data_IF_991693475836
#
_entry.id   IF_991693475836
#
_cell.length_a   1.000
_cell.length_b   1.000
_cell.length_c   1.000
_cell.angle_alpha   90.00
_cell.angle_beta   90.00
_cell.angle_gamma   90.00
#
_symmetry.space_group_name_H-M   'P 1'
#
loop_
_entity.id
_entity.type
_entity.pdbx_description
1 polymer ?
#
# COMPACT_ATOMS: atom_id res chain seq x y z
N UNK A 1 9.88 17.93 56.36
CA UNK A 1 10.34 17.05 54.97
C UNK A 1 9.11 16.36 54.22
N UNK A 2 8.30 16.18 53.38
CA UNK A 2 6.92 15.56 53.22
C UNK A 2 7.31 15.45 51.94
N UNK A 3 7.58 14.46 51.02
CA UNK A 3 7.86 14.29 49.26
C UNK A 3 6.21 13.52 49.05
N UNK A 4 5.26 14.06 48.42
CA UNK A 4 4.09 13.90 47.43
C UNK A 4 4.62 14.22 45.96
N UNK A 5 4.62 11.90 45.59
CA UNK A 5 4.76 11.69 44.53
C UNK A 5 3.40 11.73 43.85
N UNK A 6 3.31 13.02 42.89
CA UNK A 6 1.71 13.25 41.57
C UNK A 6 2.23 12.03 40.92
N UNK A 7 1.48 11.45 41.27
CA UNK A 7 0.66 9.87 40.15
C UNK A 7 -0.03 11.39 39.07
N UNK A 8 0.38 10.98 37.71
CA UNK A 8 -0.48 11.84 36.70
C UNK A 8 -1.32 10.46 36.34
N UNK A 9 -2.66 10.96 36.34
CA UNK A 9 -3.90 9.88 35.46
C UNK A 9 -3.31 9.77 33.96
N UNK A 10 -2.96 8.42 33.73
CA UNK A 10 -2.75 8.36 32.09
C UNK A 10 -4.17 7.93 31.48
N UNK A 11 -4.54 9.29 31.31
CA UNK A 11 -6.02 8.82 30.42
C UNK A 11 -5.35 8.70 28.89
N UNK A 12 -5.16 7.42 28.99
CA UNK A 12 -4.30 6.97 27.31
C UNK A 12 -6.09 6.86 26.42
N UNK A 13 -6.66 7.44 26.35
CA UNK A 13 -8.21 7.75 25.34
C UNK A 13 -8.73 8.73 24.86
N UNK A 14 -7.51 8.80 23.98
CA UNK A 14 -8.04 9.57 22.99
C UNK A 14 -6.43 10.58 22.21
N UNK A 15 -6.39 9.27 21.62
CA UNK A 15 -5.18 10.00 19.95
C UNK A 15 -5.53 9.07 18.85
N UNK A 16 -7.11 8.99 18.51
CA UNK A 16 -6.87 8.94 17.17
C UNK A 16 -6.49 10.00 16.06
N UNK A 17 -5.42 9.73 16.08
CA UNK A 17 -4.20 10.06 14.93
C UNK A 17 -4.45 10.78 14.07
N UNK A 18 -4.73 12.17 13.65
CA UNK A 18 -4.90 12.80 12.33
C UNK A 18 -3.84 12.03 11.47
N UNK A 19 -4.55 11.41 10.44
CA UNK A 19 -3.96 10.91 9.38
C UNK A 19 -4.20 8.95 9.07
N UNK A 20 -5.01 8.92 10.10
CA UNK A 20 -5.19 7.56 10.40
C UNK A 20 -6.28 7.16 9.00
N UNK A 21 -5.21 6.49 8.18
CA UNK A 21 -6.51 5.80 6.90
C UNK A 21 -6.81 4.54 7.56
N UNK A 22 -8.47 4.18 7.06
CA UNK A 22 -9.55 3.41 7.54
C UNK A 22 -8.46 2.58 6.37
N UNK A 23 -9.08 1.14 6.95
CA UNK A 23 -9.09 -0.25 5.92
C UNK A 23 -10.18 -0.29 4.74
N UNK A 24 -11.27 0.78 4.74
CA UNK A 24 -12.17 1.18 3.81
C UNK A 24 -11.39 1.92 2.70
N UNK A 25 -10.57 3.22 3.66
CA UNK A 25 -9.92 4.32 2.48
C UNK A 25 -8.97 3.49 2.23
N UNK A 26 -8.48 2.47 2.49
CA UNK A 26 -7.10 1.76 2.19
C UNK A 26 -7.28 0.88 0.86
N UNK A 27 -8.66 0.06 0.90
CA UNK A 27 -9.41 -0.73 -0.04
C UNK A 27 -9.86 0.23 -1.16
N UNK A 28 -10.62 1.12 -1.04
CA UNK A 28 -10.48 2.67 -2.49
C UNK A 28 -9.58 2.62 -2.92
N UNK A 29 -8.53 2.91 -1.92
CA UNK A 29 -6.97 3.91 -2.79
C UNK A 29 -6.94 2.62 -3.45
N UNK A 30 -6.93 1.31 -3.02
CA UNK A 30 -6.46 0.33 -3.67
C UNK A 30 -7.10 -0.17 -5.28
N UNK A 31 -7.81 -0.33 -4.87
CA UNK A 31 -8.71 -0.61 -6.31
C UNK A 31 -9.09 0.71 -7.24
N UNK A 32 -8.75 2.29 -6.89
CA UNK A 32 -8.28 3.17 -7.72
C UNK A 32 -7.42 3.68 -8.53
N UNK A 33 -6.74 2.54 -8.70
CA UNK A 33 -5.49 2.21 -10.04
C UNK A 33 -6.00 1.90 -11.21
N UNK A 34 -5.20 2.54 -12.24
CA UNK A 34 -5.39 2.15 -13.88
C UNK A 34 -5.40 0.84 -13.93
N UNK A 35 -6.05 0.26 -14.82
CA UNK A 35 -5.91 -1.42 -15.21
C UNK A 35 -5.21 -1.97 -15.86
N UNK A 36 -3.99 -2.27 -15.46
CA UNK A 36 -2.79 -2.64 -16.10
C UNK A 36 -3.31 -3.77 -17.00
N UNK A 37 -2.88 -4.11 -18.28
CA UNK A 37 -3.64 -4.92 -18.80
C UNK A 37 -1.55 -5.98 -19.64
N UNK A 38 -1.69 -6.70 -18.89
CA UNK A 38 -0.26 -7.43 -19.06
C UNK A 38 -0.41 -8.90 -20.00
N UNK A 39 -0.05 -9.22 -21.28
CA UNK A 39 -0.43 -10.43 -22.21
C UNK A 39 0.39 -11.75 -21.65
N UNK A 40 1.01 -11.46 -20.88
CA UNK A 40 2.23 -12.76 -21.24
C UNK A 40 2.70 -12.91 -19.50
N UNK A 41 3.08 -13.94 -18.85
CA UNK A 41 3.69 -13.62 -17.83
C UNK A 41 4.64 -13.74 -18.02
N UNK A 42 5.97 -13.30 -19.01
CA UNK A 42 7.48 -12.88 -19.36
C UNK A 42 7.10 -11.36 -19.30
N UNK A 43 5.67 -10.72 -19.46
CA UNK A 43 5.65 -9.27 -19.56
C UNK A 43 5.00 -8.53 -18.01
N UNK A 44 4.74 -9.40 -17.16
CA UNK A 44 4.22 -9.28 -15.54
C UNK A 44 5.61 -9.41 -15.30
N UNK A 45 6.22 -10.38 -15.10
CA UNK A 45 7.51 -10.35 -14.50
C UNK A 45 8.73 -9.33 -15.05
N UNK A 46 8.56 -8.44 -16.62
CA UNK A 46 9.58 -7.67 -16.85
C UNK A 46 9.21 -6.44 -16.11
N UNK A 47 7.51 -6.27 -16.34
CA UNK A 47 6.74 -5.27 -15.45
C UNK A 47 7.11 -5.51 -13.96
N UNK A 48 7.46 -5.92 -13.46
CA UNK A 48 7.26 -6.29 -11.72
C UNK A 48 8.98 -6.09 -11.68
N UNK A 49 10.22 -6.37 -12.15
CA UNK A 49 11.03 -5.81 -11.83
C UNK A 49 11.87 -4.51 -12.74
N UNK A 50 10.94 -3.60 -13.71
CA UNK A 50 11.16 -2.38 -13.97
C UNK A 50 10.60 -1.70 -13.06
N UNK A 51 9.34 -2.21 -12.10
CA UNK A 51 9.20 -1.07 -11.10
C UNK A 51 9.80 -1.66 -9.64
N UNK A 52 10.15 -2.81 -9.34
CA UNK A 52 11.60 -2.54 -8.53
C UNK A 52 12.67 -1.83 -8.63
N UNK A 53 13.32 -1.75 -9.76
CA UNK A 53 14.53 -0.88 -9.85
C UNK A 53 13.95 0.34 -10.17
N UNK A 54 12.91 1.38 -10.05
CA UNK A 54 12.59 2.47 -9.86
C UNK A 54 12.63 2.65 -8.20
N UNK A 55 11.95 1.81 -7.40
CA UNK A 55 11.32 1.98 -6.37
C UNK A 55 12.79 1.59 -4.82
N UNK A 56 13.58 0.95 -5.41
CA UNK A 56 15.26 0.53 -5.12
C UNK A 56 16.31 1.41 -5.09
N UNK A 57 16.14 2.81 -6.14
CA UNK A 57 16.67 3.63 -6.31
C UNK A 57 16.05 4.84 -5.70
N UNK A 58 16.74 5.58 -4.09
CA UNK A 58 15.88 5.86 -3.59
C UNK A 58 15.97 7.79 -4.09
N UNK A 59 17.19 8.05 -4.52
CA UNK A 59 17.17 9.01 -5.47
C UNK A 59 16.04 9.51 -7.08
N UNK A 60 15.49 8.30 -7.03
CA UNK A 60 14.12 8.63 -7.69
C UNK A 60 13.03 9.97 -7.20
N UNK A 61 11.98 10.70 -7.72
CA UNK A 61 11.24 11.55 -7.62
C UNK A 61 10.46 10.71 -6.95
N UNK A 62 9.59 11.31 -5.69
CA UNK A 62 8.60 10.88 -4.91
C UNK A 62 7.59 10.16 -5.51
N UNK A 63 7.14 10.97 -6.59
CA UNK A 63 5.75 10.68 -7.42
C UNK A 63 6.23 10.03 -8.63
N UNK A 64 7.15 9.72 -8.72
CA UNK A 64 7.65 8.84 -9.70
C UNK A 64 7.77 7.54 -9.04
N UNK A 65 8.51 7.45 -7.70
CA UNK A 65 7.57 6.03 -6.81
C UNK A 65 6.54 5.41 -6.48
N UNK A 66 5.38 6.61 -6.30
CA UNK A 66 4.41 6.64 -6.05
C UNK A 66 3.59 5.87 -7.32
N UNK A 67 4.15 6.07 -8.51
CA UNK A 67 3.16 5.64 -9.51
C UNK A 67 3.99 4.44 -9.67
N UNK A 68 5.31 4.04 -9.33
CA UNK A 68 5.38 2.65 -9.15
C UNK A 68 4.83 1.95 -8.46
N UNK A 69 4.48 2.29 -7.31
CA UNK A 69 3.84 1.83 -6.26
C UNK A 69 2.37 1.18 -6.84
N UNK A 70 2.09 2.35 -7.36
CA UNK A 70 0.77 1.81 -8.14
C UNK A 70 0.85 1.11 -9.09
N UNK A 71 1.07 1.55 -10.16
CA UNK A 71 1.37 0.15 -10.93
C UNK A 71 1.02 -1.25 -10.58
N UNK A 72 2.08 -1.59 -9.41
CA UNK A 72 2.42 -2.66 -8.88
C UNK A 72 1.37 -3.40 -8.36
N UNK A 73 0.41 -2.39 -7.68
CA UNK A 73 -1.15 -2.50 -7.62
C UNK A 73 -2.39 -2.98 -8.56
N UNK A 74 -1.80 -2.18 -9.82
CA UNK A 74 -2.45 -2.59 -10.69
C UNK A 74 -2.64 -4.01 -11.73
N UNK A 75 -0.81 -4.53 -11.45
CA UNK A 75 -0.79 -5.81 -11.41
C UNK A 75 -1.52 -6.61 -10.68
N UNK A 76 -1.69 -6.32 -9.54
CA UNK A 76 -2.07 -7.40 -8.30
C UNK A 76 -3.95 -7.52 -8.93
N UNK A 77 -4.07 -6.83 -8.94
CA UNK A 77 -5.47 -6.76 -9.56
C UNK A 77 -6.07 -7.49 -11.04
N UNK A 78 -5.30 -7.04 -12.10
CA UNK A 78 -5.18 -7.85 -13.18
C UNK A 78 -4.99 -9.38 -12.84
N UNK A 79 -3.88 -9.85 -12.50
CA UNK A 79 -3.81 -11.15 -12.28
C UNK A 79 -4.91 -11.93 -10.89
N UNK A 80 -5.65 -11.26 -10.10
CA UNK A 80 -6.48 -11.56 -9.34
C UNK A 80 -7.29 -12.27 -10.03
N UNK A 81 -7.82 -10.93 -11.00
CA UNK A 81 -8.82 -10.90 -11.75
C UNK A 81 -8.97 -12.20 -12.73
N UNK A 82 -7.76 -12.54 -13.78
CA UNK A 82 -7.81 -13.63 -13.96
C UNK A 82 -7.80 -15.45 -13.40
N UNK A 83 -7.18 -15.34 -12.14
CA UNK A 83 -7.43 -16.49 -11.25
C UNK A 83 -8.81 -16.32 -10.42
N UNK A 84 -9.59 -15.23 -10.26
CA UNK A 84 -10.75 -15.10 -9.71
C UNK A 84 -11.73 -16.30 -9.71
N UNK A 85 -11.81 -17.16 -10.92
CA UNK A 85 -12.94 -18.37 -11.31
C UNK A 85 -12.26 -19.13 -10.93
N UNK A 86 -11.25 -19.42 -10.71
CA UNK A 86 -10.43 -20.41 -10.30
C UNK A 86 -10.08 -21.01 -8.80
N UNK A 87 -10.56 -19.50 -7.94
CA UNK A 87 -10.27 -19.64 -6.37
C UNK A 87 -12.05 -19.80 -5.57
N UNK A 88 -12.78 -20.50 -6.05
CA UNK A 88 -14.06 -21.17 -5.80
C UNK A 88 -14.08 -22.58 -5.76
N UNK A 89 -13.03 -23.50 -6.16
CA UNK A 89 -13.47 -24.34 -6.57
C UNK A 89 -12.46 -25.98 -5.44
#
# INVERSE_FOLDING_TARGET
>A
MQNKTRVRPTNSASSLTAGAVSEEQFRQAFEAVLDLRVTSLKDLIAECQKQAVILENTNNDWTKRIKALQSLRGLIKHDIGCYAPFAEQ
#
